data_IF_120510239480
#
_entry.id   IF_120510239480
#
_cell.length_a   1.000
_cell.length_b   1.000
_cell.length_c   1.000
_cell.angle_alpha   90.00
_cell.angle_beta   90.00
_cell.angle_gamma   90.00
#
_symmetry.space_group_name_H-M   'P 1'
#
loop_
_entity.id
_entity.type
_entity.pdbx_description
1 polymer ?
#
# COMPACT_ATOMS: atom_id res chain seq x y z
N UNK A 1 -48.06 -40.03 24.20
CA UNK A 1 -46.79 -39.54 25.55
C UNK A 1 -45.95 -39.14 24.91
N UNK A 2 -45.04 -37.72 24.62
CA UNK A 2 -43.90 -36.79 24.46
C UNK A 2 -42.46 -37.92 25.33
N UNK A 3 -41.41 -38.08 24.77
CA UNK A 3 -40.59 -37.54 25.27
C UNK A 3 -39.21 -37.04 24.50
N UNK A 4 -39.33 -35.84 24.59
CA UNK A 4 -38.46 -34.73 23.76
C UNK A 4 -36.97 -35.40 23.94
N UNK A 5 -36.03 -36.00 23.47
CA UNK A 5 -34.59 -35.83 23.43
C UNK A 5 -33.82 -34.81 23.06
N UNK A 6 -33.96 -33.80 24.50
CA UNK A 6 -33.32 -32.73 23.99
C UNK A 6 -31.62 -33.03 24.27
N UNK A 7 -31.06 -32.81 22.99
CA UNK A 7 -29.38 -33.60 22.75
C UNK A 7 -28.91 -32.18 22.69
N UNK A 8 -28.73 -32.00 24.26
CA UNK A 8 -27.50 -30.62 23.84
C UNK A 8 -26.13 -30.99 23.86
N UNK A 9 -25.86 -30.79 22.87
CA UNK A 9 -24.25 -30.68 22.33
C UNK A 9 -23.46 -29.92 23.59
N UNK A 10 -22.67 -30.72 24.70
CA UNK A 10 -22.00 -30.08 25.75
C UNK A 10 -20.63 -29.68 24.69
N UNK A 11 -20.08 -28.93 24.32
CA UNK A 11 -18.80 -28.32 23.70
C UNK A 11 -18.05 -28.60 24.71
N UNK A 12 -16.72 -29.50 24.08
CA UNK A 12 -15.58 -29.54 25.18
C UNK A 12 -14.80 -28.72 25.51
N UNK A 13 -14.08 -29.07 26.74
CA UNK A 13 -13.28 -27.52 27.04
C UNK A 13 -12.11 -27.65 26.51
N UNK A 14 -11.75 -27.98 25.32
CA UNK A 14 -10.54 -27.63 24.20
C UNK A 14 -11.72 -26.56 23.39
N UNK A 15 -13.13 -27.11 23.26
CA UNK A 15 -13.84 -25.84 22.33
C UNK A 15 -14.10 -24.54 23.23
N UNK A 16 -14.33 -24.78 24.26
CA UNK A 16 -14.32 -23.38 25.20
C UNK A 16 -13.10 -22.43 24.76
N UNK A 17 -11.73 -23.26 25.54
CA UNK A 17 -10.34 -22.64 25.59
C UNK A 17 -10.35 -21.67 24.20
N UNK A 18 -10.91 -22.68 22.66
CA UNK A 18 -10.51 -22.45 21.56
C UNK A 18 -11.13 -20.89 21.16
N UNK A 19 -12.31 -21.22 21.64
CA UNK A 19 -13.67 -19.90 21.40
C UNK A 19 -13.08 -18.78 22.10
N UNK A 20 -13.11 -18.78 23.30
CA UNK A 20 -12.50 -17.49 24.28
C UNK A 20 -11.36 -16.95 23.66
N UNK A 21 -9.96 -17.56 23.12
CA UNK A 21 -8.98 -16.82 22.60
C UNK A 21 -8.89 -16.15 21.22
N UNK A 22 -10.19 -16.83 20.33
CA UNK A 22 -10.65 -16.44 19.01
C UNK A 22 -11.20 -15.00 19.87
N UNK A 23 -12.19 -14.70 20.38
CA UNK A 23 -13.02 -13.61 21.10
C UNK A 23 -12.11 -12.95 21.81
N UNK A 24 -10.91 -13.26 22.33
CA UNK A 24 -9.77 -11.98 23.00
C UNK A 24 -8.85 -11.79 21.70
N UNK A 25 -8.74 -12.33 20.61
CA UNK A 25 -7.95 -11.99 19.66
C UNK A 25 -8.36 -11.32 19.10
N UNK A 26 -10.16 -11.10 18.61
CA UNK A 26 -10.88 -10.54 17.94
C UNK A 26 -10.85 -8.89 18.53
N UNK A 27 -11.59 -9.12 20.20
CA UNK A 27 -11.21 -7.81 20.93
C UNK A 27 -9.95 -6.99 20.65
N UNK A 28 -8.56 -7.96 20.83
CA UNK A 28 -7.21 -7.13 20.43
C UNK A 28 -7.31 -6.24 19.25
N UNK A 29 -8.09 -6.73 18.31
CA UNK A 29 -7.84 -6.38 17.11
C UNK A 29 -8.90 -5.19 16.85
N UNK A 30 -9.84 -5.28 17.14
CA UNK A 30 -10.82 -3.87 17.50
C UNK A 30 -10.30 -2.95 18.38
N UNK A 31 -9.25 -3.34 19.26
CA UNK A 31 -8.80 -2.56 20.19
C UNK A 31 -7.87 -1.85 19.38
N UNK A 32 -7.08 -2.16 18.80
CA UNK A 32 -5.81 -1.77 17.61
C UNK A 32 -6.38 -1.17 16.60
N UNK A 33 -7.49 -1.18 16.07
CA UNK A 33 -7.89 -0.52 15.16
C UNK A 33 -8.40 1.03 15.53
N UNK A 34 -8.93 0.92 16.94
CA UNK A 34 -9.57 2.01 17.05
C UNK A 34 -8.47 3.11 17.90
N UNK A 35 -7.84 2.08 18.21
CA UNK A 35 -6.08 2.93 18.15
C UNK A 35 -5.82 3.67 16.65
N UNK A 36 -5.25 2.79 15.98
CA UNK A 36 -5.45 3.67 14.82
C UNK A 36 -6.45 4.41 14.04
N UNK A 37 -7.37 4.54 14.11
CA UNK A 37 -8.74 5.09 13.92
C UNK A 37 -8.33 6.69 13.94
N UNK A 38 -8.68 6.25 15.67
CA UNK A 38 -8.23 7.61 16.53
C UNK A 38 -7.03 8.56 15.72
N UNK A 39 -5.69 7.56 15.52
CA UNK A 39 -4.66 8.38 15.31
C UNK A 39 -4.85 9.13 13.81
N UNK A 40 -5.21 8.10 12.77
CA UNK A 40 -5.69 8.43 11.66
C UNK A 40 -6.13 9.96 11.82
N UNK A 41 -7.41 10.00 12.35
CA UNK A 41 -8.65 11.59 12.65
C UNK A 41 -7.41 12.61 13.21
N UNK A 42 -7.10 12.54 13.82
CA UNK A 42 -5.76 13.24 14.70
C UNK A 42 -4.65 14.02 13.74
N UNK A 43 -4.21 13.19 12.81
CA UNK A 43 -3.38 13.21 11.97
C UNK A 43 -3.53 13.83 10.95
N UNK A 44 -5.32 14.16 10.22
CA UNK A 44 -5.83 14.04 9.27
C UNK A 44 -6.28 15.65 9.73
N UNK A 45 -6.53 15.98 11.22
CA UNK A 45 -6.80 17.39 11.75
C UNK A 45 -5.62 18.44 11.81
N UNK A 46 -4.56 17.66 11.65
CA UNK A 46 -3.08 18.50 11.86
C UNK A 46 -2.51 18.68 10.55
N UNK A 47 -2.59 17.66 9.93
CA UNK A 47 -2.36 17.46 8.56
C UNK A 47 -2.60 16.53 7.58
N UNK A 48 -3.96 16.86 7.18
CA UNK A 48 -4.41 15.91 5.91
C UNK A 48 -2.95 15.20 5.20
N UNK A 49 -2.39 15.71 4.86
CA UNK A 49 -1.54 14.99 3.87
C UNK A 49 -0.50 13.62 4.48
N UNK A 50 -0.32 14.00 5.94
CA UNK A 50 0.48 13.01 6.73
C UNK A 50 -0.52 11.60 6.65
N UNK A 51 -1.76 11.73 6.41
CA UNK A 51 -2.58 10.26 6.11
C UNK A 51 -1.63 9.45 5.00
N UNK A 52 -0.50 9.72 4.06
CA UNK A 52 -0.30 8.99 3.28
C UNK A 52 0.94 8.56 3.88
N UNK A 53 1.73 9.05 4.69
CA UNK A 53 2.67 8.33 5.52
C UNK A 53 2.13 7.58 7.05
N UNK A 54 1.14 7.65 7.51
CA UNK A 54 0.38 7.02 7.83
C UNK A 54 0.03 5.67 7.46
N UNK A 55 -0.31 5.21 5.95
CA UNK A 55 -0.54 4.77 5.16
C UNK A 55 0.54 3.39 5.04
N UNK A 56 1.59 3.98 4.83
CA UNK A 56 2.70 3.27 4.49
C UNK A 56 3.29 2.52 5.68
N UNK A 57 2.74 3.66 6.94
CA UNK A 57 2.97 2.81 8.35
C UNK A 57 2.98 1.80 8.62
N UNK A 58 1.37 1.45 8.43
CA UNK A 58 0.31 0.59 8.65
C UNK A 58 0.88 -0.58 7.88
N UNK A 59 0.84 -0.18 6.34
CA UNK A 59 1.76 -0.95 5.39
C UNK A 59 2.80 -1.94 5.29
N UNK A 60 3.67 -1.16 6.08
CA UNK A 60 5.35 -1.89 6.33
C UNK A 60 5.67 -3.15 6.79
N UNK A 61 4.57 -3.53 7.98
CA UNK A 61 4.50 -4.91 8.73
C UNK A 61 3.83 -5.80 7.27
N UNK A 62 2.97 -5.58 6.58
CA UNK A 62 2.26 -6.27 5.62
C UNK A 62 3.23 -6.42 4.58
N UNK A 63 3.90 -5.53 3.88
CA UNK A 63 4.95 -5.50 2.96
C UNK A 63 6.08 -6.49 3.59
N UNK A 64 6.45 -6.35 4.93
CA UNK A 64 7.45 -7.09 5.14
C UNK A 64 7.09 -8.94 5.05
N UNK A 65 5.96 -9.05 5.49
CA UNK A 65 5.87 -10.47 5.14
C UNK A 65 5.42 -10.92 4.43
N UNK A 66 4.69 -10.14 3.41
CA UNK A 66 4.76 -10.37 1.86
C UNK A 66 6.10 -10.48 1.36
N UNK A 67 7.26 -9.82 1.13
CA UNK A 67 8.54 -10.08 0.96
C UNK A 67 9.17 -11.23 1.49
N UNK A 68 9.26 -11.49 3.07
CA UNK A 68 10.07 -12.28 3.52
C UNK A 68 9.23 -13.63 3.18
N UNK A 69 8.27 -13.47 2.51
CA UNK A 69 7.47 -15.29 2.94
C UNK A 69 8.09 -15.92 2.41
N UNK A 70 9.37 -16.44 1.30
CA UNK A 70 9.96 -17.08 1.08
C UNK A 70 11.49 -17.69 1.48
N UNK A 71 11.58 -16.51 2.43
CA UNK A 71 12.94 -16.52 3.55
C UNK A 71 12.62 -17.42 4.51
N UNK A 72 11.33 -17.19 5.09
CA UNK A 72 10.86 -17.80 6.69
C UNK A 72 10.32 -18.88 6.69
N UNK A 73 9.74 -19.86 5.38
CA UNK A 73 9.20 -20.66 5.00
C UNK A 73 9.98 -21.88 4.22
N UNK A 74 9.67 -23.29 4.04
CA UNK A 74 10.12 -24.23 3.12
C UNK A 74 9.79 -23.53 1.47
N UNK A 75 10.63 -24.60 1.06
CA UNK A 75 10.41 -24.25 -0.70
C UNK A 75 8.99 -24.27 -1.03
N UNK A 76 8.14 -24.85 -0.70
CA UNK A 76 6.44 -25.14 -1.11
C UNK A 76 5.85 -24.63 -0.33
N UNK A 77 6.54 -23.50 0.70
CA UNK A 77 5.54 -22.60 1.63
C UNK A 77 5.15 -21.47 1.64
N UNK A 78 5.90 -20.59 0.73
CA UNK A 78 5.74 -19.73 0.01
C UNK A 78 4.52 -18.78 0.12
N UNK A 79 4.14 -17.53 0.70
CA UNK A 79 2.53 -17.41 0.69
C UNK A 79 2.04 -16.68 -0.55
N UNK A 80 0.82 -17.30 -1.38
CA UNK A 80 0.33 -16.56 -1.98
C UNK A 80 -0.10 -15.47 -2.31
N UNK A 81 -0.10 -14.54 -3.47
CA UNK A 81 -0.02 -13.34 -3.85
C UNK A 81 -1.22 -12.65 -3.57
N UNK A 82 -1.08 -11.34 -2.94
CA UNK A 82 -2.26 -10.62 -2.35
C UNK A 82 -3.41 -10.27 -3.70
N UNK A 83 -4.79 -10.08 -3.97
CA UNK A 83 -5.68 -9.97 -4.16
C UNK A 83 -6.64 -9.33 -3.13
N UNK A 84 -7.69 -8.72 -4.28
CA UNK A 84 -8.92 -8.34 -3.98
C UNK A 84 -10.06 -8.86 -2.68
N UNK A 85 -9.83 -10.25 -3.13
CA UNK A 85 -10.40 -11.36 -2.00
C UNK A 85 -10.04 -11.50 -0.92
N UNK A 86 -8.39 -11.11 -0.74
CA UNK A 86 -7.86 -11.08 0.70
C UNK A 86 -8.77 -9.74 1.17
N UNK A 87 -8.90 -8.81 1.05
CA UNK A 87 -9.98 -7.74 1.63
C UNK A 87 -11.18 -8.06 2.02
N UNK A 88 -12.05 -8.52 0.61
CA UNK A 88 -13.50 -8.51 1.26
C UNK A 88 -14.30 -10.29 0.45
N UNK A 89 -13.07 -11.31 0.71
CA UNK A 89 -13.26 -12.43 0.59
C UNK A 89 -14.32 -12.91 -0.97
N UNK A 90 -14.68 -13.70 -0.73
CA UNK A 90 -15.40 -14.63 -2.30
C UNK A 90 -15.94 -13.37 -3.31
N UNK A 91 -15.13 -13.71 -4.14
CA UNK A 91 -15.58 -12.58 -5.48
C UNK A 91 -17.19 -12.41 -5.76
N UNK A 92 -18.36 -13.26 -5.77
CA UNK A 92 -19.60 -13.38 -5.63
C UNK A 92 -20.09 -12.69 -4.82
N UNK A 93 -19.23 -12.09 -3.57
CA UNK A 93 -19.94 -11.58 -2.57
C UNK A 93 -20.87 -9.99 -2.79
N UNK A 94 -21.96 -9.93 -2.34
CA UNK A 94 -22.59 -8.67 -3.12
C UNK A 94 -22.42 -8.06 -2.07
N UNK A 95 -22.14 -6.89 -2.65
CA UNK A 95 -21.77 -5.81 -1.36
C UNK A 95 -22.86 -4.37 -1.46
N UNK A 96 -24.25 -4.49 -2.76
CA UNK A 96 -24.88 -3.19 -2.49
C UNK A 96 -26.44 -4.13 -2.07
N UNK A 97 -27.80 -3.29 -2.09
CA UNK A 97 -28.83 -3.75 -2.14
C UNK A 97 -29.49 -4.43 -3.20
N UNK A 98 -29.30 -3.48 -4.33
CA UNK A 98 -29.25 -4.15 -5.81
C UNK A 98 -28.91 -5.39 -5.86
N UNK A 99 -27.43 -5.83 -5.38
CA UNK A 99 -26.73 -6.86 -5.25
C UNK A 99 -25.75 -6.95 -6.32
N UNK A 100 -25.42 -5.50 -6.76
CA UNK A 100 -23.72 -5.76 -7.49
C UNK A 100 -22.40 -6.19 -6.33
N UNK A 101 -21.64 -6.60 -6.95
CA UNK A 101 -20.56 -7.11 -6.46
C UNK A 101 -18.86 -6.60 -6.13
N UNK A 102 -18.52 -6.32 -5.64
CA UNK A 102 -16.51 -5.42 -5.59
C UNK A 102 -16.47 -5.11 -6.48
N UNK A 103 -16.11 -6.38 -7.65
CA UNK A 103 -15.47 -6.28 -8.84
C UNK A 103 -16.71 -4.82 -9.49
N UNK A 104 -17.87 -4.58 -9.32
CA UNK A 104 -18.55 -4.22 -10.21
C UNK A 104 -19.09 -2.63 -9.81
N UNK A 105 -18.78 -2.43 -8.34
CA UNK A 105 -18.57 -1.32 -7.94
C UNK A 105 -17.36 -0.31 -7.52
N UNK A 106 -16.03 -1.30 -7.30
CA UNK A 106 -15.26 -0.82 -7.51
C UNK A 106 -14.86 -0.47 -9.00
N UNK A 107 -13.95 1.11 -9.30
CA UNK A 107 -14.48 1.77 -10.41
C UNK A 107 -13.00 1.47 -10.88
N UNK A 108 -12.39 0.63 -12.25
CA UNK A 108 -11.30 0.55 -13.17
C UNK A 108 -11.04 2.05 -13.86
N UNK A 109 -9.66 2.27 -13.52
CA UNK A 109 -9.34 3.29 -14.25
C UNK A 109 -8.92 3.47 -15.43
N UNK A 110 -9.29 2.94 -16.57
CA UNK A 110 -8.64 2.53 -17.50
C UNK A 110 -7.17 3.54 -18.19
N UNK A 111 -7.63 4.25 -17.83
CA UNK A 111 -6.36 4.90 -18.79
C UNK A 111 -4.97 5.75 -17.47
N UNK A 112 -5.94 5.67 -16.29
CA UNK A 112 -5.05 5.55 -14.85
C UNK A 112 -3.59 4.70 -14.87
N UNK A 113 -2.29 6.06 -14.86
CA UNK A 113 -1.17 4.74 -14.41
C UNK A 113 -0.52 5.79 -13.61
N UNK A 114 -0.02 5.18 -12.92
CA UNK A 114 1.13 5.57 -11.13
C UNK A 114 2.22 5.03 -11.37
N UNK A 115 3.12 6.13 -11.07
CA UNK A 115 4.94 5.60 -11.03
C UNK A 115 4.94 5.42 -9.70
N UNK A 116 5.50 4.27 -8.83
CA UNK A 116 5.58 3.55 -7.73
C UNK A 116 6.82 3.69 -7.55
N UNK A 117 7.10 4.06 -6.11
CA UNK A 117 8.66 3.95 -5.98
C UNK A 117 8.86 2.82 -5.09
N UNK A 118 9.80 1.89 -5.90
CA UNK A 118 10.02 0.92 -4.82
C UNK A 118 10.57 0.97 -2.96
N UNK A 119 10.86 1.88 -2.87
CA UNK A 119 11.53 2.02 -1.63
C UNK A 119 10.74 2.97 -0.62
N UNK A 120 9.77 3.60 -1.36
CA UNK A 120 8.80 4.93 -0.58
C UNK A 120 7.27 4.32 -0.53
N UNK A 121 6.79 3.30 -1.67
CA UNK A 121 5.40 3.22 -1.79
C UNK A 121 4.75 1.58 -1.37
N UNK A 122 3.93 1.67 -0.79
CA UNK A 122 3.05 0.28 -0.57
C UNK A 122 3.21 -1.19 -1.49
N UNK A 123 3.82 -1.90 -1.99
CA UNK A 123 4.01 -2.70 -2.89
C UNK A 123 4.23 -4.34 -2.40
N UNK A 124 3.51 -5.14 -2.58
CA UNK A 124 3.12 -6.23 -2.00
C UNK A 124 3.51 -7.44 -2.54
N UNK A 125 4.83 -7.30 -3.18
CA UNK A 125 5.97 -8.44 -3.92
C UNK A 125 5.53 -9.56 -3.22
N UNK A 126 5.47 -10.64 -3.59
CA UNK A 126 5.60 -12.47 -3.09
C UNK A 126 6.50 -12.93 -3.58
N UNK A 127 7.81 -13.03 -3.31
CA UNK A 127 8.45 -14.55 -3.96
C UNK A 127 7.94 -15.67 -4.13
N UNK A 128 7.96 -16.40 -4.97
CA UNK A 128 7.59 -17.78 -4.44
C UNK A 128 8.21 -18.84 -4.91
N UNK A 129 9.38 -18.81 -5.94
CA UNK A 129 10.25 -19.44 -6.26
C UNK A 129 11.81 -19.39 -5.77
N UNK A 130 12.38 -20.06 -4.90
CA UNK A 130 13.57 -19.69 -4.24
C UNK A 130 14.92 -19.75 -5.49
N UNK A 131 15.15 -20.55 -6.06
CA UNK A 131 16.03 -20.10 -7.40
C UNK A 131 16.78 -18.56 -7.50
N UNK A 132 14.48 -18.55 -8.28
CA UNK A 132 14.62 -16.98 -8.71
C UNK A 132 14.16 -15.61 -7.93
N UNK A 133 14.06 -16.10 -6.67
CA UNK A 133 14.24 -15.01 -5.72
C UNK A 133 15.79 -14.65 -4.65
N UNK A 134 16.77 -15.82 -4.98
CA UNK A 134 18.13 -16.20 -4.71
C UNK A 134 18.85 -15.20 -5.72
N UNK A 135 18.46 -15.70 -6.75
CA UNK A 135 18.97 -15.20 -8.22
C UNK A 135 19.01 -13.21 -7.87
N UNK A 136 17.26 -13.07 -7.98
CA UNK A 136 17.41 -11.65 -8.01
C UNK A 136 17.97 -11.19 -6.61
N UNK A 137 17.76 -11.45 -5.48
CA UNK A 137 18.65 -10.61 -4.63
C UNK A 137 19.82 -10.82 -4.52
N UNK A 138 20.79 -11.57 -5.24
CA UNK A 138 21.98 -11.74 -4.89
C UNK A 138 22.76 -10.54 -5.98
N UNK A 139 22.10 -10.47 -7.48
CA UNK A 139 22.73 -10.25 -8.97
C UNK A 139 21.88 -8.98 -8.91
N UNK A 140 20.64 -8.44 -8.31
CA UNK A 140 19.61 -7.39 -9.07
C UNK A 140 20.16 -6.11 -8.25
N UNK A 141 19.98 -4.54 -9.23
CA UNK A 141 20.81 -3.66 -8.09
C UNK A 141 21.71 -2.82 -8.73
N UNK A 142 22.02 -1.39 -8.06
CA UNK A 142 23.48 -0.92 -8.17
C UNK A 142 24.50 -1.76 -7.79
N UNK A 143 25.91 -1.95 -9.19
CA UNK A 143 26.91 -2.38 -8.66
C UNK A 143 27.09 -3.62 -8.63
N UNK A 144 25.71 -4.36 -9.14
CA UNK A 144 25.92 -6.19 -8.54
C UNK A 144 25.32 -6.40 -10.64
N UNK A 145 25.59 -7.83 -11.06
CA UNK A 145 26.07 -8.59 -11.73
C UNK A 145 24.70 -8.30 -13.04
N UNK A 146 23.93 -8.27 -12.59
CA UNK A 146 22.90 -8.29 -13.74
C UNK A 146 22.43 -6.49 -13.63
N UNK A 147 22.76 -5.74 -12.87
CA UNK A 147 23.01 -4.21 -13.51
C UNK A 147 22.01 -3.58 -12.36
N UNK A 148 21.80 -2.45 -12.48
CA UNK A 148 20.50 -1.57 -12.00
C UNK A 148 19.10 -2.16 -12.17
N UNK A 149 18.40 -2.01 -11.09
CA UNK A 149 16.75 -2.71 -11.46
C UNK A 149 15.92 -1.71 -12.16
N UNK A 150 15.05 -2.55 -13.11
CA UNK A 150 14.18 -2.00 -14.19
C UNK A 150 13.39 -2.67 -14.27
N UNK A 151 12.48 -1.98 -14.75
CA UNK A 151 10.87 -2.24 -15.14
C UNK A 151 10.78 -3.04 -16.33
N UNK A 152 10.36 -3.98 -16.90
CA UNK A 152 10.08 -4.75 -17.72
C UNK A 152 8.99 -5.24 -17.87
N UNK A 153 8.38 -6.45 -18.98
CA UNK A 153 6.61 -6.49 -19.20
C UNK A 153 6.66 -7.51 -18.22
N UNK A 154 6.97 -8.05 -17.48
CA UNK A 154 7.00 -9.16 -16.47
C UNK A 154 6.67 -8.68 -15.28
N UNK A 155 6.34 -7.48 -14.94
CA UNK A 155 5.77 -6.69 -13.79
C UNK A 155 4.85 -6.22 -14.51
N UNK A 156 3.28 -6.87 -13.24
CA UNK A 156 2.16 -6.67 -13.54
C UNK A 156 1.88 -6.29 -12.20
N UNK A 157 1.26 -5.35 -12.14
CA UNK A 157 1.03 -4.12 -10.74
C UNK A 157 -0.31 -3.69 -10.81
N UNK A 158 -1.00 -3.89 -9.81
CA UNK A 158 -2.62 -3.21 -9.69
C UNK A 158 -2.25 -2.07 -8.56
N UNK A 159 -2.85 -1.35 -8.77
CA UNK A 159 -2.94 -0.25 -7.37
C UNK A 159 -4.05 -0.01 -6.64
N UNK A 160 -4.21 0.05 -5.99
CA UNK A 160 -5.66 0.28 -4.82
C UNK A 160 -5.30 1.43 -4.48
N UNK A 161 -7.06 2.39 -4.74
CA UNK A 161 -6.75 3.85 -4.31
C UNK A 161 -8.02 3.80 -3.54
N UNK A 162 -8.20 4.44 -2.43
CA UNK A 162 -7.30 6.06 -2.70
C UNK A 162 -5.88 5.95 -1.91
N UNK A 163 -6.04 4.18 -0.55
CA UNK A 163 -4.79 4.72 0.01
C UNK A 163 -3.12 4.50 -0.40
N UNK A 164 -3.44 3.83 -1.75
CA UNK A 164 -2.23 3.43 -2.40
C UNK A 164 -1.56 2.61 -1.66
N UNK A 165 -2.43 1.38 -1.90
CA UNK A 165 -1.56 0.11 -1.72
C UNK A 165 -1.71 -0.66 -2.97
N UNK A 166 -0.20 -1.41 -3.48
CA UNK A 166 -0.06 -1.90 -4.90
C UNK A 166 0.01 -3.73 -4.55
N UNK A 167 -0.50 -4.41 -5.13
CA UNK A 167 -0.83 -5.77 -5.12
C UNK A 167 0.08 -6.38 -6.67
N UNK A 168 1.11 -7.18 -6.74
CA UNK A 168 1.56 -7.78 -7.27
C UNK A 168 1.47 -9.36 -8.38
N UNK A 169 1.00 -8.75 -9.33
CA UNK A 169 0.40 -10.38 -9.99
C UNK A 169 1.62 -11.07 -11.20
N UNK A 170 2.41 -10.28 -11.03
CA UNK A 170 3.65 -10.41 -12.20
C UNK A 170 5.16 -9.40 -11.46
N UNK A 171 6.35 -10.42 -12.20
CA UNK A 171 7.72 -10.19 -11.46
C UNK A 171 7.88 -10.08 -10.19
N UNK A 172 7.00 -10.70 -9.35
CA UNK A 172 6.96 -10.80 -7.84
C UNK A 172 8.58 -10.65 -7.54
N UNK A 173 9.64 -11.33 -8.00
CA UNK A 173 11.19 -12.14 -7.09
C UNK A 173 12.15 -10.53 -7.53
N UNK A 174 11.71 -9.85 -8.56
CA UNK A 174 12.63 -8.68 -9.14
C UNK A 174 12.47 -7.58 -8.78
N UNK A 175 10.83 -7.40 -7.88
CA UNK A 175 10.20 -6.24 -6.94
C UNK A 175 10.54 -6.38 -6.06
N UNK A 176 10.76 -7.89 -5.63
CA UNK A 176 11.11 -7.94 -3.63
C UNK A 176 13.01 -7.70 -3.55
N UNK A 177 13.22 -7.55 -4.55
CA UNK A 177 15.11 -7.02 -4.68
C UNK A 177 15.14 -5.53 -4.57
N UNK A 178 14.22 -5.06 -5.80
CA UNK A 178 14.12 -3.64 -5.35
C UNK A 178 13.55 -2.88 -4.71
N UNK A 179 12.43 -3.43 -4.14
CA UNK A 179 12.03 -2.98 -2.98
C UNK A 179 12.52 -3.25 -1.70
N UNK A 180 13.92 -4.02 -1.40
CA UNK A 180 14.94 -4.41 -0.18
C UNK A 180 15.76 -3.28 -0.60
N UNK A 181 16.36 -3.04 -1.47
CA UNK A 181 17.41 -2.67 -1.74
C UNK A 181 16.96 -0.94 -1.82
N UNK A 182 15.58 -0.34 -2.19
CA UNK A 182 15.23 0.84 -2.16
C UNK A 182 15.30 1.47 -3.45
N UNK A 183 15.31 0.97 -4.88
CA UNK A 183 16.03 1.04 -6.17
C UNK A 183 14.91 0.56 -6.70
N UNK A 184 14.85 2.03 -8.06
CA UNK A 184 13.83 1.80 -8.95
C UNK A 184 12.24 2.25 -9.00
N UNK A 185 11.32 2.45 -9.93
CA UNK A 185 10.13 2.54 -10.03
C UNK A 185 9.59 1.64 -10.79
N UNK A 186 8.00 1.43 -10.57
CA UNK A 186 7.61 0.09 -11.46
C UNK A 186 6.40 1.28 -11.56
N UNK A 187 5.70 1.35 -12.71
CA UNK A 187 4.30 1.62 -13.41
C UNK A 187 3.21 0.78 -13.06
N UNK A 188 2.12 1.09 -12.24
CA UNK A 188 0.80 0.47 -12.46
C UNK A 188 -0.01 0.92 -13.23
N UNK A 189 -0.05 -0.36 -14.15
CA UNK A 189 -0.88 0.09 -15.15
C UNK A 189 -2.35 -0.20 -15.27
N UNK A 190 -2.97 -1.15 -13.67
CA UNK A 190 -4.05 -1.49 -13.51
C UNK A 190 -4.04 -0.78 -12.24
N UNK A 191 -5.39 0.43 -12.18
CA UNK A 191 -5.85 1.27 -11.47
C UNK A 191 -7.17 0.91 -10.55
N UNK A 192 -7.48 0.46 -9.47
CA UNK A 192 -8.59 0.30 -8.87
C UNK A 192 -9.12 1.50 -8.09
N UNK A 193 -9.71 2.57 -7.95
CA UNK A 193 -10.70 3.42 -7.25
C UNK A 193 -12.06 2.51 -6.42
N UNK A 194 -11.15 2.26 -5.19
CA UNK A 194 -12.01 1.79 -4.40
C UNK A 194 -13.10 2.80 -3.52
N UNK A 195 -13.59 3.95 -3.50
CA UNK A 195 -14.14 5.18 -3.02
C UNK A 195 -15.28 4.49 -3.16
N UNK A 196 -15.99 4.35 -4.38
CA UNK A 196 -16.96 4.18 -4.33
C UNK A 196 -18.06 3.05 -3.47
N UNK A 197 -16.55 1.99 -3.03
CA UNK A 197 -17.12 0.63 -1.82
C UNK A 197 -17.41 1.48 -0.59
N UNK A 198 -16.74 3.21 -0.42
CA UNK A 198 -16.97 3.33 1.21
C UNK A 198 -18.89 3.50 1.60
N UNK A 199 -19.67 3.58 0.74
CA UNK A 199 -20.98 3.55 1.16
C UNK A 199 -21.57 2.16 1.20
N UNK A 200 -21.14 1.04 0.59
CA UNK A 200 -21.50 -0.44 1.06
C UNK A 200 -20.95 -1.10 1.69
N UNK A 201 -19.94 -0.84 2.49
CA UNK A 201 -18.94 -1.80 3.32
C UNK A 201 -17.65 -1.20 4.12
N UNK A 202 -17.92 -1.75 5.52
CA UNK A 202 -16.99 -0.41 6.33
C UNK A 202 -16.15 -1.88 7.15
N UNK A 203 -14.83 -1.56 7.36
CA UNK A 203 -13.75 -2.41 8.38
C UNK A 203 -14.81 -2.21 10.01
N UNK A 204 -15.27 -2.88 10.86
CA UNK A 204 -15.20 -2.73 11.90
C UNK A 204 -13.85 -3.18 13.17
N UNK A 205 -13.08 -2.93 12.71
CA UNK A 205 -11.57 -3.54 13.44
C UNK A 205 -11.71 -5.04 13.75
N UNK A 206 -12.53 -6.01 12.86
CA UNK A 206 -12.24 -7.53 13.00
C UNK A 206 -12.88 -7.99 11.69
N UNK A 207 -13.69 -7.50 10.67
CA UNK A 207 -14.25 -8.13 9.68
C UNK A 207 -14.77 -6.67 8.48
N UNK A 208 -14.68 -7.08 7.12
CA UNK A 208 -15.61 -6.57 6.73
C UNK A 208 -16.89 -6.63 6.38
N UNK A 209 -18.06 -5.38 7.35
CA UNK A 209 -19.18 -5.31 7.27
C UNK A 209 -20.10 -4.81 5.96
N UNK A 210 -20.87 -5.39 5.58
CA UNK A 210 -21.89 -4.79 4.79
C UNK A 210 -22.60 -3.94 4.90
N UNK A 211 -22.90 -2.55 4.88
CA UNK A 211 -23.36 -1.05 5.75
C UNK A 211 -24.74 -1.70 5.50
N UNK A 212 -25.30 -2.02 4.15
CA UNK A 212 -27.25 -1.98 3.92
C UNK A 212 -27.50 -2.95 5.12
N UNK A 213 -27.39 -4.44 5.67
CA UNK A 213 -27.57 -5.48 6.52
C UNK A 213 -26.89 -6.21 7.35
N UNK A 214 -25.66 -4.98 7.91
CA UNK A 214 -24.76 -5.48 8.51
C UNK A 214 -24.04 -7.12 8.76
N UNK A 215 -24.15 -7.32 7.14
CA UNK A 215 -23.50 -9.00 7.39
C UNK A 215 -22.55 -8.83 7.10
N UNK A 216 -21.64 -9.92 8.09
CA UNK A 216 -20.05 -9.91 7.48
C UNK A 216 -19.82 -10.93 5.93
N UNK A 217 -18.68 -9.68 5.44
CA UNK A 217 -18.62 -10.18 4.00
C UNK A 217 -17.30 -11.39 4.71
N UNK A 218 -16.58 -10.89 5.45
CA UNK A 218 -15.27 -11.36 4.82
C UNK A 218 -14.26 -10.89 6.47
N UNK A 219 -13.29 -11.46 7.13
CA UNK A 219 -12.59 -11.44 8.10
C UNK A 219 -11.18 -11.45 7.55
N UNK A 220 -10.56 -9.89 6.92
CA UNK A 220 -9.13 -10.23 6.81
C UNK A 220 -7.85 -11.08 7.79
N UNK A 221 -7.47 -11.96 7.20
CA UNK A 221 -6.20 -12.86 7.42
C UNK A 221 -5.16 -11.69 8.20
N UNK A 222 -5.03 -11.14 7.69
CA UNK A 222 -4.01 -9.52 7.64
C UNK A 222 -4.74 -8.29 7.91
N UNK A 223 -5.11 -7.59 9.60
CA UNK A 223 -5.53 -6.93 10.03
C UNK A 223 -5.50 -5.83 9.22
N UNK A 224 -4.26 -5.41 8.67
CA UNK A 224 -4.01 -3.99 8.02
C UNK A 224 -4.45 -3.40 6.45
N UNK A 225 -5.22 -4.76 6.45
CA UNK A 225 -5.62 -4.68 4.84
C UNK A 225 -7.09 -4.27 5.21
N UNK A 226 -7.84 -4.11 6.62
CA UNK A 226 -9.05 -3.56 6.79
C UNK A 226 -8.84 -2.38 7.62
N UNK A 227 -7.66 -1.98 8.04
CA UNK A 227 -7.58 -0.94 8.58
C UNK A 227 -7.14 0.43 7.38
N UNK A 228 -6.39 -0.48 6.25
CA UNK A 228 -5.74 0.38 5.55
C UNK A 228 -7.16 0.56 4.55
N UNK A 229 -8.08 -0.01 3.88
CA UNK A 229 -9.65 0.50 3.52
C UNK A 229 -10.18 1.71 4.00
N UNK A 230 -10.08 1.55 5.84
CA UNK A 230 -11.02 2.77 6.86
C UNK A 230 -9.86 3.88 6.76
N UNK A 231 -8.74 3.68 6.35
CA UNK A 231 -7.65 4.92 6.51
C UNK A 231 -8.09 5.59 4.71
N UNK A 232 -8.38 4.38 4.01
CA UNK A 232 -8.61 4.93 2.65
C UNK A 232 -10.03 6.42 3.03
N UNK A 233 -11.01 5.46 3.40
CA UNK A 233 -12.04 6.85 3.82
C UNK A 233 -11.65 7.78 4.84
N UNK A 234 -11.34 7.37 5.53
CA UNK A 234 -10.88 9.03 6.33
C UNK A 234 -9.82 9.71 5.21
N UNK A 235 -9.24 9.20 4.19
CA UNK A 235 -8.52 10.35 3.12
C UNK A 235 -9.30 10.66 2.33
N UNK A 236 -10.74 10.05 1.71
CA UNK A 236 -11.77 10.63 1.13
C UNK A 236 -12.46 11.70 1.90
N UNK A 237 -12.41 11.46 2.81
CA UNK A 237 -12.86 12.53 3.93
C UNK A 237 -12.78 13.87 3.94
N UNK A 238 -11.60 13.78 4.01
CA UNK A 238 -10.37 14.69 3.99
C UNK A 238 -9.77 15.62 2.73
N UNK A 239 -10.58 14.87 1.23
CA UNK A 239 -10.31 15.37 0.24
C UNK A 239 -8.55 14.77 -0.01
N UNK A 240 -8.22 14.20 0.37
CA UNK A 240 -6.81 13.49 0.17
C UNK A 240 -6.41 12.47 -0.74
N UNK A 241 -5.47 12.86 -1.86
CA UNK A 241 -5.45 11.71 -2.68
C UNK A 241 -4.00 11.13 -2.06
N UNK A 242 -3.58 10.03 -3.06
CA UNK A 242 -2.38 9.10 -3.39
C UNK A 242 -1.52 10.10 -3.80
N UNK A 243 -0.27 10.43 -3.25
CA UNK A 243 0.87 11.20 -3.27
C UNK A 243 1.70 10.28 -4.35
N UNK A 244 1.67 9.84 -5.10
CA UNK A 244 2.51 9.16 -6.23
C UNK A 244 2.22 9.67 -7.32
N UNK A 245 3.45 9.75 -8.24
CA UNK A 245 3.34 10.58 -9.43
C UNK A 245 2.33 9.77 -10.70
N UNK A 246 1.29 10.39 -10.99
CA UNK A 246 0.62 10.05 -12.36
C UNK A 246 1.59 10.23 -13.55
N UNK A 247 1.80 8.42 -14.36
CA UNK A 247 2.50 8.46 -15.42
C UNK A 247 1.56 9.07 -16.79
N UNK A 248 2.66 9.61 -17.27
CA UNK A 248 1.95 10.50 -18.75
C UNK A 248 2.42 9.63 -19.79
N UNK A 249 1.24 9.37 -21.01
CA UNK A 249 1.67 8.46 -21.78
C UNK A 249 2.78 8.30 -22.57
N UNK A 250 3.40 9.30 -22.87
CA UNK A 250 4.66 9.69 -23.32
C UNK A 250 5.54 9.49 -22.70
N UNK A 251 5.70 9.12 -21.62
CA UNK A 251 7.29 8.17 -21.36
C UNK A 251 7.61 7.04 -22.30
N UNK A 252 8.16 6.80 -23.03
CA UNK A 252 8.76 5.44 -23.43
C UNK A 252 10.08 5.02 -22.25
N UNK A 253 9.91 3.82 -22.65
CA UNK A 253 11.13 3.02 -21.66
C UNK A 253 12.47 3.33 -21.71
N UNK A 254 12.84 4.65 -22.08
CA UNK A 254 14.48 4.61 -22.34
C UNK A 254 14.50 6.06 -22.09
N UNK A 255 14.23 7.11 -21.00
CA UNK A 255 14.83 8.23 -20.48
C UNK A 255 15.89 8.17 -19.53
N UNK A 256 16.88 7.86 -19.97
CA UNK A 256 18.25 7.79 -18.95
C UNK A 256 18.27 9.45 -18.01
N UNK A 257 17.73 8.74 -16.57
CA UNK A 257 18.60 10.13 -16.11
C UNK A 257 19.41 8.87 -14.62
N UNK A 258 20.13 9.24 -14.31
CA UNK A 258 21.18 8.47 -13.25
C UNK A 258 20.87 8.89 -12.10
N UNK A 259 19.55 8.11 -11.51
CA UNK A 259 19.32 8.36 -9.64
C UNK A 259 19.74 7.74 -8.90
N UNK A 260 21.48 8.02 -9.67
CA UNK A 260 22.48 7.53 -8.32
C UNK A 260 22.82 9.05 -6.96
N UNK A 261 22.19 8.36 -5.89
CA UNK A 261 22.39 8.89 -4.72
C UNK A 261 20.95 10.31 -4.42
N UNK A 262 20.81 10.26 -3.38
CA UNK A 262 19.84 11.02 -2.65
C UNK A 262 19.69 12.43 -3.27
N UNK A 263 18.43 12.88 -4.20
CA UNK A 263 18.09 14.03 -4.59
C UNK A 263 17.99 14.81 -3.22
N UNK A 264 18.56 15.61 -3.22
CA UNK A 264 17.73 16.66 -2.29
C UNK A 264 17.54 18.11 -3.07
N UNK A 265 16.09 17.68 -2.71
CA UNK A 265 14.69 19.07 -2.94
C UNK A 265 14.84 19.58 -2.41
N UNK A 266 15.23 21.34 -2.75
CA UNK A 266 14.90 22.50 -2.98
C UNK A 266 13.31 23.16 -3.07
N UNK A 267 12.51 22.95 -2.47
CA UNK A 267 11.40 24.17 -3.32
C UNK A 267 11.19 25.51 -3.04
N UNK A 268 10.87 26.43 -3.85
CA UNK A 268 11.05 27.77 -4.32
C UNK A 268 9.22 28.04 -4.66
N UNK A 269 8.90 28.53 -3.63
CA UNK A 269 7.50 28.87 -3.80
C UNK A 269 7.57 30.52 -3.99
N UNK A 270 7.15 31.69 -4.69
CA UNK A 270 7.26 32.83 -4.36
C UNK A 270 8.65 33.18 -4.50
N UNK A 271 9.89 32.98 -4.75
CA UNK A 271 11.27 33.06 -4.71
C UNK A 271 11.30 33.09 -2.73
N UNK A 272 10.77 32.53 -2.15
CA UNK A 272 10.83 31.91 -0.82
C UNK A 272 11.50 30.62 -0.16
N UNK A 273 12.23 30.00 -0.28
CA UNK A 273 12.88 28.77 0.30
C UNK A 273 11.84 27.78 1.21
N UNK A 274 11.46 27.06 1.09
CA UNK A 274 10.49 26.66 1.95
C UNK A 274 11.37 25.09 2.58
N UNK A 275 12.89 25.27 2.43
CA UNK A 275 13.66 24.06 3.04
C UNK A 275 14.13 23.10 2.50
N UNK A 276 15.12 22.28 2.79
CA UNK A 276 15.58 20.94 2.08
C UNK A 276 14.42 19.91 2.60
N UNK A 277 14.05 18.68 1.58
CA UNK A 277 13.36 18.18 1.52
C UNK A 277 14.68 16.88 0.52
N UNK A 278 14.80 15.99 1.83
CA UNK A 278 15.62 15.24 1.45
C UNK A 278 15.12 14.07 0.94
N UNK A 279 13.83 13.70 0.62
CA UNK A 279 13.04 13.33 0.11
C UNK A 279 12.24 13.51 -0.60
N UNK A 280 11.73 13.10 -1.80
CA UNK A 280 10.71 13.12 -3.13
C UNK A 280 9.08 13.28 -2.56
N UNK A 281 9.01 12.56 -1.02
CA UNK A 281 8.00 12.69 -0.33
C UNK A 281 7.88 14.45 0.49
N UNK A 282 8.86 14.94 0.95
CA UNK A 282 8.66 16.47 1.58
C UNK A 282 9.00 17.14 0.16
N UNK A 283 9.21 16.80 -0.87
CA UNK A 283 9.05 18.05 -2.07
C UNK A 283 8.00 17.76 -2.85
N UNK A 284 7.22 16.52 -3.11
CA UNK A 284 5.30 16.52 -2.90
C UNK A 284 4.89 17.49 -1.82
N UNK A 285 4.84 17.53 -0.77
CA UNK A 285 4.30 17.78 0.44
C UNK A 285 4.52 19.72 0.07
N UNK A 286 5.68 19.85 -0.25
CA UNK A 286 5.73 21.18 -0.82
C UNK A 286 4.75 22.07 -1.76
N UNK A 287 5.12 21.11 -2.16
CA UNK A 287 4.35 21.15 -3.81
C UNK A 287 2.86 21.54 -3.68
N UNK A 288 2.31 20.38 -2.90
CA UNK A 288 0.94 20.26 -2.65
C UNK A 288 0.17 21.47 -1.69
N UNK A 289 1.46 21.79 -0.44
CA UNK A 289 0.88 22.98 -0.03
C UNK A 289 0.77 24.45 -0.61
N UNK A 290 1.60 24.36 -1.71
CA UNK A 290 2.03 25.45 -2.75
C UNK A 290 0.92 25.24 -3.58
N UNK A 291 0.21 24.72 -3.52
CA UNK A 291 -0.83 24.31 -4.37
C UNK A 291 -0.83 23.78 -5.90
N UNK A 292 0.65 23.47 -6.18
CA UNK A 292 1.08 23.39 -7.10
C UNK A 292 1.08 21.62 -7.73
N UNK A 293 0.63 21.13 -9.08
CA UNK A 293 0.24 20.05 -9.00
C UNK A 293 1.61 18.97 -9.26
N UNK A 294 2.10 17.71 -8.39
CA UNK A 294 3.07 17.39 -8.54
C UNK A 294 3.34 16.66 -10.25
N UNK A 295 4.78 16.74 -10.82
CA UNK A 295 4.51 16.16 -12.40
C UNK A 295 3.96 17.70 -12.96
N UNK A 296 3.34 18.58 -12.71
CA UNK A 296 3.26 19.83 -13.93
C UNK A 296 4.70 20.60 -14.21
N UNK A 297 4.51 21.15 -15.34
CA UNK A 297 5.89 21.90 -15.86
C UNK A 297 5.97 23.47 -14.73
N UNK A 298 5.16 23.58 -13.99
CA UNK A 298 5.22 24.37 -12.96
C UNK A 298 5.82 23.65 -11.65
N UNK A 299 5.47 22.72 -11.59
CA UNK A 299 6.45 21.68 -10.32
C UNK A 299 7.70 21.91 -10.52
N UNK A 300 8.65 21.35 -11.92
CA UNK A 300 9.63 21.40 -12.87
C UNK A 300 10.45 22.27 -12.45
N UNK A 301 9.89 23.88 -12.52
CA UNK A 301 10.34 25.18 -12.70
C UNK A 301 10.62 25.51 -10.97
N UNK A 302 9.67 25.11 -9.66
CA UNK A 302 9.95 25.18 -8.71
C UNK A 302 10.93 24.19 -7.63
N UNK A 303 10.86 22.73 -8.56
CA UNK A 303 12.10 21.63 -8.00
C UNK A 303 13.31 22.71 -8.30
N UNK A 304 14.31 22.74 -7.46
CA UNK A 304 16.23 22.72 -7.86
C UNK A 304 16.66 21.40 -7.04
N UNK A 305 16.49 20.77 -8.27
CA UNK A 305 17.59 19.13 -8.17
C UNK A 305 19.03 19.83 -7.57
N UNK A 306 19.42 19.27 -6.65
CA UNK A 306 20.42 19.32 -5.85
C UNK A 306 21.55 18.39 -6.47
N UNK A 307 23.42 19.21 -6.81
CA UNK A 307 24.38 18.78 -6.98
C UNK A 307 24.71 16.87 -6.58
N UNK A 308 24.92 16.12 -6.67
CA UNK A 308 25.68 15.27 -6.20
C UNK A 308 26.65 15.62 -5.09
N UNK A 309 26.56 15.08 -4.03
CA UNK A 309 27.39 14.93 -2.99
C UNK A 309 28.82 14.83 -3.14
N UNK A 310 29.57 15.87 -3.86
CA UNK A 310 31.44 15.64 -4.11
C UNK A 310 31.34 15.44 -2.37
N UNK A 311 32.44 14.20 -1.71
CA UNK A 311 33.51 14.57 -0.87
C UNK A 311 34.06 15.40 -0.37
N UNK A 312 33.75 17.02 -0.22
CA UNK A 312 34.64 17.99 0.49
C UNK A 312 34.05 18.91 1.25
N UNK A 313 32.95 18.90 1.77
CA UNK A 313 32.56 20.13 2.38
C UNK A 313 32.30 20.01 4.16
N UNK A 314 32.47 20.17 5.22
CA UNK A 314 32.16 20.21 6.28
C UNK A 314 31.01 20.26 6.49
N UNK A 315 30.05 19.45 7.13
CA UNK A 315 28.48 19.73 7.17
C UNK A 315 28.85 20.04 9.19
N UNK A 316 28.31 21.50 8.64
CA UNK A 316 28.10 22.20 9.85
C UNK A 316 25.85 22.00 9.82
N UNK A 317 25.47 21.02 9.99
CA UNK A 317 24.28 21.35 10.85
C UNK A 317 23.69 21.93 11.81
N UNK A 318 23.23 23.37 11.75
CA UNK A 318 22.34 23.42 13.26
C UNK A 318 20.76 23.35 12.94
#
# INVERSE_FOLDING_TARGET
MTESANEGRRLSWLGRVFRQRLAEHEVGRRERFEHVMRRARAVAEADPLGLSTLVRLIAAPLQARATTSLVFRPIHGARGAYNLSDFFGSPPARVTADGMRVDQVGLHLKDARYRLRLGRDPILAVPWKEPSFTNAIANMGYARRMGEWREDFNHKVELLLPFGLALVHGGNHSLAAGITNAEGTVVAETVIDLAPLYAHVRYDGASMIRTHDGFNLWTPVDEELGILFEIGRVMVEYGVRYDAQVAADSESNSDESDESFPICYRVLVDGQDTGYSLSTSGATRALLQAEIEPGSAESRSVIVEGFPMLRSWPIHCV
#
